data_IF_982456738596
#
_entry.id   IF_982456738596
#
_cell.length_a   1.000
_cell.length_b   1.000
_cell.length_c   1.000
_cell.angle_alpha   90.00
_cell.angle_beta   90.00
_cell.angle_gamma   90.00
#
_symmetry.space_group_name_H-M   'P 1'
#
loop_
_entity.id
_entity.type
_entity.pdbx_description
1 polymer ?
#
# COMPACT_ATOMS: atom_id res chain seq x y z
N UNK A 1 1.64 -14.31 5.93
CA UNK A 1 0.35 -14.66 6.35
C UNK A 1 -0.14 -14.97 7.81
N UNK A 2 0.72 -15.68 8.49
CA UNK A 2 0.71 -15.93 9.82
C UNK A 2 0.39 -15.01 11.23
N UNK A 3 1.52 -14.01 10.84
CA UNK A 3 0.60 -12.57 11.79
C UNK A 3 0.02 -12.01 11.45
N UNK A 4 -0.54 -12.09 10.12
CA UNK A 4 -1.74 -10.94 10.05
C UNK A 4 -3.07 -11.79 10.52
N UNK A 5 -3.04 -12.59 10.25
CA UNK A 5 -4.24 -13.98 10.64
C UNK A 5 -4.23 -14.05 12.68
N UNK A 6 -3.23 -14.07 13.30
CA UNK A 6 -3.02 -13.76 14.64
C UNK A 6 -3.35 -12.19 15.21
N UNK A 7 -3.14 -11.05 13.87
CA UNK A 7 -3.49 -10.04 14.20
C UNK A 7 -5.16 -9.70 14.17
N UNK A 8 -5.86 -10.82 12.91
CA UNK A 8 -7.29 -10.34 12.92
C UNK A 8 -8.03 -11.15 14.03
N UNK A 9 -7.29 -12.54 14.52
CA UNK A 9 -7.92 -12.71 16.07
C UNK A 9 -7.64 -12.29 17.31
N UNK A 10 -6.99 -11.07 16.99
CA UNK A 10 -6.84 -10.37 18.57
C UNK A 10 -5.82 -10.32 19.04
N UNK A 11 -4.91 -11.49 18.50
CA UNK A 11 -3.21 -11.70 19.51
C UNK A 11 -2.29 -10.69 18.71
N UNK A 12 -2.45 -9.74 19.18
CA UNK A 12 -1.94 -8.82 18.78
C UNK A 12 -0.06 -9.15 19.45
N UNK A 13 0.30 -9.22 20.36
CA UNK A 13 1.62 -9.14 20.81
C UNK A 13 1.85 -10.89 20.20
N UNK A 14 1.30 -11.42 19.79
CA UNK A 14 1.87 -13.06 18.87
C UNK A 14 1.94 -12.30 17.30
N UNK A 15 1.31 -11.64 16.94
CA UNK A 15 1.54 -10.62 15.50
C UNK A 15 2.50 -10.03 15.21
N UNK A 16 2.83 -9.42 16.29
CA UNK A 16 4.28 -8.41 16.17
C UNK A 16 5.36 -9.10 16.69
N UNK A 17 5.07 -10.17 17.34
CA UNK A 17 6.43 -10.78 17.82
C UNK A 17 6.78 -11.99 15.84
N UNK A 18 5.57 -11.92 15.65
CA UNK A 18 6.19 -13.12 13.99
C UNK A 18 6.39 -12.01 13.06
N UNK A 19 5.77 -10.83 13.17
CA UNK A 19 5.99 -10.08 12.03
C UNK A 19 7.31 -9.38 12.46
N UNK A 20 8.23 -9.14 13.46
CA UNK A 20 9.05 -9.09 13.90
C UNK A 20 10.28 -9.91 13.88
N UNK A 21 9.70 -11.22 13.72
CA UNK A 21 10.92 -12.14 13.13
C UNK A 21 11.16 -12.26 11.66
N UNK A 22 10.23 -12.11 11.27
CA UNK A 22 10.05 -11.59 9.69
C UNK A 22 11.13 -11.32 9.13
N UNK A 23 10.77 -9.47 9.76
CA UNK A 23 12.03 -9.01 9.46
C UNK A 23 13.04 -8.88 9.64
N UNK A 24 13.38 -9.43 11.50
CA UNK A 24 14.84 -9.56 11.90
C UNK A 24 15.52 -10.40 10.53
N UNK A 25 14.88 -11.62 10.06
CA UNK A 25 15.14 -12.85 8.82
C UNK A 25 15.58 -12.06 7.79
N UNK A 26 14.87 -10.57 7.01
CA UNK A 26 14.95 -9.95 6.20
C UNK A 26 16.30 -9.30 6.15
N UNK A 27 16.77 -8.69 7.85
CA UNK A 27 17.88 -8.37 7.96
C UNK A 27 19.12 -9.01 7.85
N UNK A 28 18.84 -10.17 8.52
CA UNK A 28 19.86 -11.16 8.10
C UNK A 28 19.96 -11.72 7.07
N UNK A 29 19.31 -11.35 5.86
CA UNK A 29 19.80 -12.17 4.34
C UNK A 29 20.84 -11.42 3.78
N UNK A 30 22.11 -12.54 3.93
CA UNK A 30 23.37 -11.86 3.24
C UNK A 30 23.31 -11.51 1.44
N UNK A 31 22.01 -11.45 1.21
CA UNK A 31 21.23 -10.70 -0.15
C UNK A 31 21.88 -11.64 -1.36
N UNK A 32 22.45 -12.88 -1.46
CA UNK A 32 22.54 -13.48 -2.76
C UNK A 32 21.54 -13.97 -3.49
N UNK A 33 22.09 -13.54 -4.84
CA UNK A 33 21.43 -13.86 -5.86
C UNK A 33 19.96 -14.58 -6.19
N UNK A 34 18.87 -14.77 -6.29
CA UNK A 34 17.86 -15.36 -5.68
C UNK A 34 17.53 -16.21 -6.88
N UNK A 35 17.52 -17.57 -6.78
CA UNK A 35 17.23 -18.62 -7.67
C UNK A 35 16.01 -18.22 -8.72
N UNK A 36 16.04 -18.60 -9.94
CA UNK A 36 15.06 -18.14 -10.87
C UNK A 36 13.19 -18.18 -9.93
N UNK A 37 13.41 -19.88 -9.55
CA UNK A 37 12.34 -19.83 -8.96
C UNK A 37 11.76 -18.83 -8.26
N UNK A 38 12.63 -19.18 -7.19
CA UNK A 38 12.23 -17.57 -6.12
C UNK A 38 12.02 -16.11 -6.70
N UNK A 39 12.14 -15.70 -7.76
CA UNK A 39 11.28 -14.56 -7.97
C UNK A 39 10.18 -14.78 -8.49
N UNK A 40 9.70 -15.58 -8.66
CA UNK A 40 8.16 -16.22 -8.92
C UNK A 40 7.05 -15.61 -7.86
N UNK A 41 8.04 -15.59 -6.47
CA UNK A 41 7.55 -14.73 -5.72
C UNK A 41 7.55 -13.17 -5.83
N UNK A 42 8.15 -12.89 -6.19
CA UNK A 42 8.30 -11.30 -6.28
C UNK A 42 9.30 -11.04 -4.87
N UNK A 43 9.99 -9.92 -5.07
CA UNK A 43 11.19 -9.55 -4.29
C UNK A 43 10.72 -9.74 -2.43
N UNK A 44 11.52 -10.31 -1.79
CA UNK A 44 11.46 -11.09 -0.35
C UNK A 44 11.14 -9.29 0.24
N UNK A 45 11.97 -8.56 0.16
CA UNK A 45 11.93 -6.92 1.21
C UNK A 45 10.17 -6.56 0.58
N UNK A 46 9.76 -6.80 -0.53
CA UNK A 46 8.68 -5.76 -0.35
C UNK A 46 7.55 -6.88 0.17
N UNK A 47 7.52 -8.68 -0.36
CA UNK A 47 6.61 -9.22 0.25
C UNK A 47 6.55 -9.05 2.42
N UNK A 48 7.65 -8.89 2.60
CA UNK A 48 7.70 -8.72 4.39
C UNK A 48 7.26 -7.35 4.75
N UNK A 49 7.46 -6.60 3.65
CA UNK A 49 7.34 -4.96 4.13
C UNK A 49 5.84 -5.07 4.16
N UNK A 50 4.83 -5.39 2.87
CA UNK A 50 3.11 -5.22 2.68
C UNK A 50 2.89 -5.56 3.49
N UNK A 51 3.32 -7.33 3.86
CA UNK A 51 2.33 -8.28 5.01
C UNK A 51 2.62 -7.62 6.76
N UNK A 52 3.82 -6.83 6.91
CA UNK A 52 4.19 -6.20 8.33
C UNK A 52 3.15 -4.60 7.99
N UNK A 53 2.80 -4.30 7.17
CA UNK A 53 1.62 -3.36 7.27
C UNK A 53 0.64 -3.82 7.09
N UNK A 54 -0.20 -4.72 6.77
CA UNK A 54 -1.36 -5.35 7.03
C UNK A 54 -1.72 -5.60 8.70
N UNK A 55 0.02 -6.03 9.37
CA UNK A 55 -0.26 -6.72 10.44
C UNK A 55 -0.65 -5.11 11.31
N UNK A 56 -0.01 -4.35 10.88
CA UNK A 56 0.22 -2.79 11.35
C UNK A 56 -1.41 -2.37 11.08
N UNK A 57 -1.78 -2.22 10.35
CA UNK A 57 -3.60 -1.77 9.44
C UNK A 57 -4.57 -2.68 10.42
N UNK A 58 -4.38 -4.04 10.53
CA UNK A 58 -5.32 -4.53 10.60
C UNK A 58 -5.49 -4.09 12.25
N UNK A 59 -4.06 -3.60 13.10
CA UNK A 59 -4.00 -3.44 14.59
C UNK A 59 -4.02 -1.62 14.96
N UNK A 60 -4.60 -0.90 13.74
CA UNK A 60 -5.12 0.11 13.90
C UNK A 60 -3.53 0.98 14.02
N UNK A 61 -2.41 0.93 13.60
CA UNK A 61 -1.39 1.40 13.87
C UNK A 61 -1.04 1.93 12.16
N UNK A 62 -0.30 3.29 12.51
CA UNK A 62 0.30 3.77 11.59
C UNK A 62 1.49 3.91 11.19
N UNK A 63 1.94 3.15 11.50
CA UNK A 63 3.41 2.45 11.47
C UNK A 63 2.99 1.72 9.77
N UNK A 64 1.85 1.35 9.84
CA UNK A 64 0.99 0.75 8.46
C UNK A 64 1.96 1.62 7.34
N UNK A 65 1.75 2.54 7.23
CA UNK A 65 1.38 3.43 6.07
C UNK A 65 3.13 3.62 5.95
N UNK A 66 3.85 3.65 6.84
CA UNK A 66 5.66 3.63 6.28
C UNK A 66 5.85 2.15 5.74
N UNK A 67 5.43 0.86 6.21
CA UNK A 67 5.62 -0.15 5.79
C UNK A 67 5.31 -0.44 4.23
N UNK A 68 4.10 0.00 4.26
CA UNK A 68 3.35 -0.26 2.62
C UNK A 68 4.14 0.95 1.68
N UNK A 69 4.99 2.14 2.78
CA UNK A 69 5.59 2.86 1.30
C UNK A 69 7.01 2.04 1.14
N UNK A 70 7.38 1.69 2.10
CA UNK A 70 9.02 0.68 1.92
C UNK A 70 8.36 -0.84 0.97
N UNK A 71 7.67 -1.42 0.84
CA UNK A 71 7.18 -2.66 0.15
C UNK A 71 6.85 -1.72 -1.45
N UNK A 72 6.50 -0.25 -1.20
CA UNK A 72 6.49 0.25 -2.70
C UNK A 72 7.89 0.47 -3.47
N UNK A 73 8.66 0.72 -2.73
CA UNK A 73 9.64 1.58 -3.05
C UNK A 73 10.93 -0.27 -3.49
N UNK A 74 10.83 -1.09 -2.48
CA UNK A 74 11.29 -2.32 -2.66
C UNK A 74 11.00 -3.15 -3.99
N UNK A 75 9.85 -2.78 -4.79
CA UNK A 75 9.15 -3.46 -6.21
C UNK A 75 10.17 -2.67 -7.22
N UNK A 76 11.71 -2.87 -7.45
CA UNK A 76 11.88 -2.32 -8.87
C UNK A 76 11.47 -2.84 -10.04
N UNK A 77 11.11 -1.79 -11.27
CA UNK A 77 10.91 -2.86 -12.35
C UNK A 77 9.24 -2.52 -12.75
N UNK A 78 9.12 -2.36 -14.33
CA UNK A 78 7.79 -1.87 -14.23
C UNK A 78 6.21 -3.11 -14.32
N UNK A 79 7.00 -4.04 -13.77
CA UNK A 79 6.17 -5.52 -14.00
C UNK A 79 5.77 -5.28 -12.87
N UNK A 80 5.74 -4.66 -11.74
CA UNK A 80 4.96 -4.49 -10.60
C UNK A 80 4.25 -2.99 -10.42
N UNK A 81 3.94 -2.52 -11.12
CA UNK A 81 3.15 -0.99 -11.40
C UNK A 81 1.73 -1.45 -10.54
N UNK A 82 1.03 -2.31 -10.62
CA UNK A 82 -0.41 -2.89 -10.13
C UNK A 82 -0.10 -2.73 -8.32
N UNK A 83 1.02 -3.62 -8.27
CA UNK A 83 0.90 -3.92 -7.05
C UNK A 83 1.68 -2.85 -5.91
N UNK A 84 2.30 -2.22 -6.55
CA UNK A 84 2.69 -0.73 -6.11
C UNK A 84 1.78 0.14 -6.35
N UNK A 85 1.44 0.37 -7.21
CA UNK A 85 0.00 1.40 -6.92
C UNK A 85 -0.99 0.85 -5.64
N UNK A 86 -1.27 -0.62 -5.74
CA UNK A 86 -1.83 -0.71 -4.57
C UNK A 86 -1.45 -0.65 -3.14
N UNK A 87 -0.28 -0.75 -2.58
CA UNK A 87 0.92 -0.75 -1.84
C UNK A 87 0.44 1.35 -1.29
N UNK A 88 0.70 2.05 -2.23
CA UNK A 88 0.27 3.74 -1.97
C UNK A 88 -0.78 3.27 -1.70
N UNK A 89 -1.88 2.98 -2.43
CA UNK A 89 -3.46 2.96 -1.62
C UNK A 89 -3.69 3.21 -0.73
N UNK A 90 -3.23 2.00 -0.14
CA UNK A 90 -3.01 1.49 1.00
C UNK A 90 -2.47 2.35 2.05
N UNK A 91 -0.71 2.98 1.87
CA UNK A 91 -0.48 4.21 2.49
C UNK A 91 -1.65 4.79 3.09
N UNK A 92 -1.75 5.39 1.56
CA UNK A 92 -2.89 6.71 1.90
C UNK A 92 -4.16 6.67 2.58
N UNK A 93 -4.62 5.43 2.81
CA UNK A 93 -5.35 5.63 3.31
C UNK A 93 -5.50 5.17 5.19
N UNK A 94 -4.25 4.33 5.43
CA UNK A 94 -3.28 5.12 6.92
C UNK A 94 -3.25 6.41 7.39
N UNK A 95 -2.57 7.10 6.19
CA UNK A 95 -2.73 8.62 6.16
C UNK A 95 -3.78 9.21 6.37
N UNK A 96 -4.94 8.84 6.00
CA UNK A 96 -6.23 9.69 5.62
C UNK A 96 -6.94 8.98 7.22
N UNK A 97 -6.77 7.76 7.46
CA UNK A 97 -7.44 7.55 8.89
C UNK A 97 -7.01 8.26 10.43
N UNK A 98 -5.87 8.79 9.93
CA UNK A 98 -4.99 9.29 10.82
C UNK A 98 -5.05 11.07 10.43
N UNK A 99 -5.90 11.49 10.20
CA UNK A 99 -6.15 12.86 9.87
C UNK A 99 -5.70 13.68 8.75
N UNK A 100 -4.09 13.25 7.91
CA UNK A 100 -3.27 13.42 7.21
C UNK A 100 -4.14 13.81 5.43
N UNK A 101 -4.75 14.71 5.45
CA UNK A 101 -5.21 14.53 4.13
C UNK A 101 -4.84 15.08 2.91
N UNK A 102 -3.64 16.28 3.36
CA UNK A 102 -2.59 16.56 2.30
C UNK A 102 -1.94 15.33 1.65
N UNK A 103 -1.41 14.51 3.02
CA UNK A 103 0.01 13.37 2.83
C UNK A 103 -1.06 12.62 2.05
N UNK A 104 -2.07 11.68 1.99
CA UNK A 104 -3.09 10.83 1.63
C UNK A 104 -3.02 11.50 0.09
N UNK A 105 -3.41 12.43 -0.01
CA UNK A 105 -3.79 13.37 -1.46
C UNK A 105 -2.21 13.19 -2.58
N UNK A 106 -1.48 13.78 -2.05
CA UNK A 106 -0.13 13.30 -2.49
C UNK A 106 0.31 11.73 -2.63
N UNK A 107 -0.01 10.84 -1.76
CA UNK A 107 0.43 9.28 -1.63
C UNK A 107 -0.66 8.66 -2.66
N UNK A 108 -1.96 9.09 -2.97
CA UNK A 108 -2.82 8.94 -3.95
C UNK A 108 -2.11 9.47 -5.16
N UNK A 109 -2.05 10.01 -5.43
CA UNK A 109 -1.67 10.92 -6.82
C UNK A 109 -0.66 10.30 -7.51
N UNK A 110 0.37 9.61 -6.53
CA UNK A 110 1.37 8.76 -6.91
C UNK A 110 0.96 7.31 -7.04
N UNK A 111 0.18 6.80 -6.54
CA UNK A 111 -0.39 6.04 -6.74
C UNK A 111 -0.88 5.65 -8.41
N UNK A 112 -1.49 6.79 -8.46
CA UNK A 112 -2.85 6.70 -9.89
C UNK A 112 -1.53 6.91 -10.78
N UNK A 113 -0.62 7.72 -10.84
CA UNK A 113 0.88 7.64 -11.80
C UNK A 113 1.21 6.52 -12.34
N UNK A 114 0.87 5.37 -11.05
CA UNK A 114 1.61 3.66 -10.98
C UNK A 114 0.55 3.23 -11.97
N UNK A 115 -1.16 3.37 -11.69
CA UNK A 115 -1.89 2.99 -12.13
C UNK A 115 -2.21 3.12 -13.48
N UNK A 116 -1.51 4.16 -14.22
CA UNK A 116 -1.52 4.23 -15.84
C UNK A 116 -1.43 3.29 -16.29
N UNK A 117 -1.87 3.01 -17.65
CA UNK A 117 -1.95 1.12 -18.68
C UNK A 117 -1.78 0.24 -17.56
N UNK A 118 -2.78 0.32 -16.33
CA UNK A 118 -3.08 -0.86 -15.95
C UNK A 118 -4.10 -1.48 -15.82
N UNK A 119 -4.32 -2.89 -16.40
CA UNK A 119 -6.15 -3.17 -16.77
C UNK A 119 -6.35 -3.82 -15.49
N UNK A 120 -6.59 -2.99 -13.96
CA UNK A 120 -6.95 -4.34 -12.77
C UNK A 120 -7.85 -4.07 -12.49
N UNK A 121 -8.79 -5.07 -12.23
CA UNK A 121 -10.61 -4.88 -11.40
C UNK A 121 -10.16 -4.08 -9.97
N UNK A 122 -9.11 -4.53 -9.33
CA UNK A 122 -8.98 -4.06 -8.48
C UNK A 122 -8.12 -3.16 -7.98
N UNK A 123 -7.33 -2.46 -9.22
CA UNK A 123 -7.02 -0.87 -9.08
C UNK A 123 -8.07 -0.01 -9.31
N UNK A 124 -9.12 -0.41 -10.26
CA UNK A 124 -10.28 0.23 -10.48
C UNK A 124 -10.82 0.61 -9.08
N UNK A 125 -10.46 -0.58 -8.31
CA UNK A 125 -11.67 -0.46 -6.80
C UNK A 125 -11.07 0.69 -5.97
N UNK A 126 -9.67 0.50 -6.10
CA UNK A 126 -9.00 1.32 -5.21
C UNK A 126 -9.40 2.75 -5.55
N UNK A 127 -9.01 2.77 -6.79
CA UNK A 127 -9.75 4.50 -7.27
C UNK A 127 -11.16 5.05 -6.64
N UNK A 128 -12.21 4.00 -6.81
CA UNK A 128 -13.26 4.46 -6.59
C UNK A 128 -13.68 4.49 -5.14
N UNK A 129 -12.45 3.92 -4.47
CA UNK A 129 -12.53 3.72 -3.16
C UNK A 129 -12.26 5.44 -2.52
N UNK A 130 -11.20 5.63 -3.10
CA UNK A 130 -10.24 6.77 -2.91
C UNK A 130 -11.02 8.57 -3.13
N UNK A 131 -11.98 7.92 -3.66
CA UNK A 131 -12.82 8.82 -4.71
C UNK A 131 -13.99 9.06 -3.28
N UNK A 132 -14.39 8.18 -2.74
CA UNK A 132 -15.63 8.10 -1.56
C UNK A 132 -14.83 8.86 -0.72
N UNK A 133 -13.55 8.15 -0.10
CA UNK A 133 -12.82 8.81 1.25
C UNK A 133 -12.50 10.41 1.11
N UNK A 134 -12.45 10.88 -0.47
CA UNK A 134 -11.90 12.15 -0.59
C UNK A 134 -13.15 13.19 -0.65
N UNK A 135 -14.55 12.74 -0.60
CA UNK A 135 -15.42 13.07 -1.41
C UNK A 135 -16.23 14.76 -0.47
N UNK A 136 -16.09 14.69 1.14
CA UNK A 136 -16.23 15.36 1.80
C UNK A 136 -15.21 16.68 2.29
N UNK A 137 -13.76 15.88 1.58
CA UNK A 137 -12.45 17.13 1.41
C UNK A 137 -12.91 18.00 0.18
N UNK A 138 -13.34 17.41 -0.94
CA UNK A 138 -14.11 18.18 -2.51
C UNK A 138 -14.73 18.82 -2.30
N UNK A 139 -15.96 18.41 -1.00
CA UNK A 139 -17.13 19.51 -1.10
C UNK A 139 -16.95 20.84 -0.81
N UNK A 140 -16.28 20.91 0.15
CA UNK A 140 -15.33 22.02 1.19
C UNK A 140 -14.47 22.34 0.22
N UNK A 141 -13.93 22.22 -0.97
CA UNK A 141 -13.29 22.97 -1.78
C UNK A 141 -11.44 22.61 -1.03
N UNK A 142 -11.27 21.77 -0.55
CA UNK A 142 -9.89 21.73 -0.45
C UNK A 142 -9.32 20.92 -2.04
N UNK A 143 -8.31 21.95 -2.43
CA UNK A 143 -7.57 22.15 -3.96
C UNK A 143 -7.10 20.55 -4.08
N UNK A 144 -6.30 19.91 -2.99
CA UNK A 144 -5.83 18.40 -3.17
C UNK A 144 -6.63 17.36 -3.24
N UNK A 145 -7.72 17.59 -2.73
CA UNK A 145 -8.91 16.52 -2.95
C UNK A 145 -10.00 16.90 -4.45
N UNK A 146 -9.78 18.31 -4.93
CA UNK A 146 -10.80 18.63 -6.50
C UNK A 146 -9.15 17.65 -7.30
N UNK A 147 -8.39 17.88 -6.99
CA UNK A 147 -7.30 17.62 -7.45
C UNK A 147 -6.64 16.30 -8.24
N UNK A 148 -7.07 15.24 -7.22
CA UNK A 148 -6.90 14.43 -7.29
C UNK A 148 -8.13 13.66 -7.73
N UNK A 149 -9.61 14.12 -7.58
CA UNK A 149 -10.83 13.57 -8.08
C UNK A 149 -10.98 13.64 -9.50
N UNK A 150 -10.15 14.77 -10.07
CA UNK A 150 -9.92 15.09 -11.55
C UNK A 150 -9.33 14.30 -12.08
N UNK A 151 -8.11 13.74 -11.27
CA UNK A 151 -7.17 12.76 -12.51
C UNK A 151 -7.55 11.68 -12.07
N UNK A 152 -8.21 11.01 -10.75
CA UNK A 152 -8.94 9.69 -10.55
C UNK A 152 -9.79 9.61 -12.11
N UNK A 153 -10.80 10.48 -12.54
CA UNK A 153 -11.91 10.53 -13.52
C UNK A 153 -11.18 9.87 -14.50
N UNK A 154 -10.14 10.84 -15.07
CA UNK A 154 -9.42 10.68 -16.31
C UNK A 154 -8.87 9.28 -16.43
N UNK A 155 -8.37 8.88 -15.33
CA UNK A 155 -8.13 7.23 -15.31
C UNK A 155 -9.00 6.51 -15.58
N UNK A 156 -10.34 6.50 -14.44
CA UNK A 156 -11.36 5.48 -14.28
C UNK A 156 -11.72 5.37 -16.22
N UNK A 157 -12.27 6.95 -16.71
CA UNK A 157 -12.69 6.66 -18.66
C UNK A 157 -12.03 6.25 -19.43
N UNK A 158 -10.37 5.84 -18.88
CA UNK A 158 -9.17 5.59 -20.00
C UNK A 158 -8.79 4.50 -19.77
N UNK A 159 -9.77 3.58 -18.72
CA UNK A 159 -9.58 2.24 -18.64
C UNK A 159 -10.47 1.18 -18.89
#
# INVERSE_FOLDING_TARGET
MHAHTLAKAGDRRAALTEAGNARSLLAADPGDEPTFWALTWGPARASVYSRTARVHETLGDHRAAQEYARAATARTGSGYARVVALDLASAAEIHLKHGGVEQACATWMRALDRMNGVHSARARKAVIRMRGDIAGFRARGLRCAVDLDERARELLTSA
#
